data_IF_717691839276
#
_entry.id   IF_717691839276
#
_cell.length_a   1.000
_cell.length_b   1.000
_cell.length_c   1.000
_cell.angle_alpha   90.00
_cell.angle_beta   90.00
_cell.angle_gamma   90.00
#
_symmetry.space_group_name_H-M   'P 1'
#
loop_
_entity.id
_entity.type
_entity.pdbx_description
1 polymer ?
#
# COMPACT_ATOMS: atom_id res chain seq x y z
N UNK A 1 5.71 -22.17 12.39
CA UNK A 1 5.71 -20.64 13.42
C UNK A 1 4.75 -21.13 14.51
N UNK A 2 4.97 -20.43 15.48
CA UNK A 2 4.31 -21.11 16.83
C UNK A 2 2.75 -20.08 16.57
N UNK A 3 1.74 -21.08 17.41
CA UNK A 3 0.67 -20.30 16.93
C UNK A 3 0.41 -19.63 18.17
N UNK A 4 1.08 -18.41 18.45
CA UNK A 4 0.59 -17.39 19.11
C UNK A 4 -0.17 -16.67 19.19
N UNK A 5 -1.32 -16.71 19.38
CA UNK A 5 -2.50 -16.28 18.95
C UNK A 5 -2.79 -14.51 20.23
N UNK A 6 -2.54 -13.40 19.57
CA UNK A 6 -2.55 -11.90 19.78
C UNK A 6 -3.76 -12.14 20.24
N UNK A 7 -4.27 -11.40 21.79
CA UNK A 7 -5.83 -11.44 22.21
C UNK A 7 -5.84 -10.50 22.85
N UNK A 8 -4.77 -8.86 22.69
CA UNK A 8 -4.93 -7.58 23.50
C UNK A 8 -5.43 -6.58 22.88
N UNK A 9 -6.31 -5.69 22.82
CA UNK A 9 -6.22 -4.42 21.99
C UNK A 9 -5.50 -3.35 22.45
N UNK A 10 -4.75 -2.94 21.82
CA UNK A 10 -3.74 -1.92 21.17
C UNK A 10 -3.64 -0.69 21.04
N UNK A 11 -3.55 0.12 22.03
CA UNK A 11 -3.83 2.02 21.38
C UNK A 11 -2.09 2.28 21.43
N UNK A 12 -1.77 2.81 20.29
CA UNK A 12 -0.35 3.43 20.66
C UNK A 12 -0.61 4.80 19.61
N UNK A 13 1.41 5.16 19.28
CA UNK A 13 1.75 6.12 18.05
C UNK A 13 2.98 5.83 17.98
N UNK A 14 2.98 5.70 16.36
CA UNK A 14 4.51 5.93 15.52
C UNK A 14 4.82 7.47 15.52
N UNK A 15 5.80 7.72 15.52
CA UNK A 15 6.10 9.28 15.13
C UNK A 15 7.32 8.86 14.78
N UNK A 16 7.38 9.28 13.34
CA UNK A 16 8.50 9.33 12.10
C UNK A 16 9.29 10.72 11.80
N UNK A 17 10.36 11.06 11.99
CA UNK A 17 11.17 11.81 12.13
C UNK A 17 11.45 12.35 10.48
N UNK A 18 11.11 13.11 9.78
CA UNK A 18 11.65 13.40 8.41
C UNK A 18 12.31 14.75 8.12
N UNK A 19 13.26 14.83 7.38
CA UNK A 19 14.37 15.46 7.62
C UNK A 19 14.78 15.82 6.02
N UNK A 20 14.83 17.19 5.17
CA UNK A 20 15.02 17.84 4.22
C UNK A 20 14.41 16.38 2.87
N UNK A 21 12.99 16.35 3.45
CA UNK A 21 12.65 15.09 2.36
C UNK A 21 11.22 15.51 2.43
N UNK A 22 10.53 14.81 1.37
CA UNK A 22 8.79 14.91 1.20
C UNK A 22 8.36 13.59 1.64
N UNK A 23 8.21 13.08 2.34
CA UNK A 23 7.48 11.86 3.04
C UNK A 23 6.82 11.53 2.62
N UNK A 24 5.49 12.40 2.30
CA UNK A 24 4.30 12.21 1.40
C UNK A 24 3.72 13.74 0.72
N UNK A 25 3.69 12.93 -0.21
CA UNK A 25 3.60 14.34 -1.60
C UNK A 25 2.46 14.52 -1.96
N UNK A 26 1.26 15.62 -2.00
CA UNK A 26 0.65 15.75 -3.11
C UNK A 26 0.64 15.45 -4.50
N UNK A 27 -0.68 16.04 -5.12
CA UNK A 27 -0.05 15.80 -6.87
C UNK A 27 0.34 16.92 -7.26
N UNK A 28 1.06 17.73 -6.77
CA UNK A 28 1.51 19.06 -7.00
C UNK A 28 3.15 18.85 -6.86
N UNK A 29 3.34 17.72 -6.18
CA UNK A 29 4.64 17.47 -5.57
C UNK A 29 5.18 18.03 -4.08
N UNK A 30 4.19 19.04 -3.41
CA UNK A 30 4.50 19.21 -2.41
C UNK A 30 4.18 18.46 -0.95
N UNK A 31 4.90 18.83 -0.42
CA UNK A 31 4.68 17.95 1.13
C UNK A 31 2.97 18.49 1.36
N UNK A 32 2.25 17.47 1.62
CA UNK A 32 0.62 17.64 1.87
C UNK A 32 0.93 18.30 2.95
N UNK A 33 -0.24 19.51 2.96
CA UNK A 33 -0.73 20.38 3.91
C UNK A 33 -1.93 20.85 4.26
N UNK A 34 -2.50 20.61 5.13
CA UNK A 34 -4.18 21.01 5.79
C UNK A 34 -4.06 22.38 5.20
N UNK A 35 -5.41 23.20 5.46
CA UNK A 35 -6.08 24.56 5.10
C UNK A 35 -5.34 25.37 5.94
N UNK A 36 -5.19 25.16 7.06
CA UNK A 36 -4.78 25.79 8.32
C UNK A 36 -3.06 25.59 8.22
N UNK A 37 -2.41 25.42 7.30
CA UNK A 37 -1.06 25.55 6.77
C UNK A 37 -0.31 24.43 8.06
N UNK A 38 -0.88 23.48 8.58
CA UNK A 38 -0.27 22.03 9.01
C UNK A 38 0.09 20.75 8.26
N UNK A 39 1.29 21.02 7.93
CA UNK A 39 1.87 19.35 7.33
C UNK A 39 1.40 18.06 8.11
N UNK A 40 0.67 17.12 6.98
CA UNK A 40 0.29 16.14 7.14
C UNK A 40 0.67 14.57 6.17
N UNK A 41 0.75 13.34 6.94
CA UNK A 41 0.99 12.39 5.89
C UNK A 41 -0.06 11.57 5.88
N UNK A 42 -0.53 10.45 4.69
CA UNK A 42 -1.62 9.95 5.29
C UNK A 42 -1.64 8.49 5.48
N UNK A 43 -2.12 8.12 6.20
CA UNK A 43 -2.12 6.45 7.05
C UNK A 43 -1.79 5.97 5.81
N UNK A 44 -1.70 5.93 4.36
CA UNK A 44 -1.40 5.06 3.00
C UNK A 44 -0.42 5.80 2.94
N UNK A 45 0.49 6.47 3.17
CA UNK A 45 1.92 6.35 3.16
C UNK A 45 3.17 5.63 4.31
N UNK A 46 3.24 5.81 5.38
CA UNK A 46 2.82 4.38 6.43
C UNK A 46 2.76 3.25 6.42
N UNK A 47 1.89 2.63 6.06
CA UNK A 47 1.17 1.62 5.62
C UNK A 47 2.02 1.28 4.42
N UNK A 48 2.64 2.03 3.20
CA UNK A 48 3.15 1.55 1.70
C UNK A 48 4.71 1.18 2.52
N UNK A 49 4.96 1.95 3.31
CA UNK A 49 6.32 1.57 3.99
C UNK A 49 6.92 0.21 4.57
N UNK A 50 5.56 0.28 5.74
CA UNK A 50 5.63 -0.63 6.01
C UNK A 50 5.63 -2.02 5.00
N UNK A 51 4.60 -2.07 4.30
CA UNK A 51 4.69 -3.22 3.44
C UNK A 51 5.62 -3.43 2.68
N UNK A 52 6.30 -2.45 2.11
CA UNK A 52 7.80 -1.71 1.53
C UNK A 52 8.94 -3.06 1.97
N UNK A 53 9.02 -2.88 3.65
CA UNK A 53 9.96 -3.35 4.08
C UNK A 53 9.65 -4.65 4.55
N UNK A 54 7.96 -5.29 4.67
CA UNK A 54 7.78 -6.39 4.46
C UNK A 54 8.37 -7.26 3.01
N UNK A 55 7.78 -7.02 1.96
CA UNK A 55 8.06 -7.19 0.76
C UNK A 55 9.86 -7.21 0.40
N UNK A 56 10.29 -6.44 1.05
CA UNK A 56 11.90 -6.35 0.66
C UNK A 56 12.88 -7.33 1.50
N UNK A 57 11.85 -7.89 2.98
CA UNK A 57 12.87 -8.29 4.17
C UNK A 57 12.30 -9.69 4.25
N UNK A 58 11.07 -10.11 3.44
CA UNK A 58 10.32 -11.01 3.69
C UNK A 58 10.95 -12.49 1.87
N UNK A 59 11.86 -13.19 2.66
CA UNK A 59 12.60 -14.04 1.83
C UNK A 59 11.87 -15.34 1.40
N UNK A 60 10.66 -15.83 2.20
CA UNK A 60 9.91 -16.80 2.03
C UNK A 60 8.96 -16.98 2.98
N UNK A 61 7.56 -16.68 2.15
CA UNK A 61 6.11 -17.34 2.82
C UNK A 61 5.35 -16.77 3.28
N UNK A 62 4.94 -14.82 3.56
CA UNK A 62 3.86 -14.25 3.82
C UNK A 62 3.88 -13.59 2.06
N UNK A 63 2.58 -13.35 1.12
CA UNK A 63 2.41 -12.64 0.26
C UNK A 63 2.10 -11.16 0.33
N UNK A 64 2.20 -10.27 0.12
CA UNK A 64 1.63 -8.82 0.09
C UNK A 64 0.95 -8.50 -1.37
N UNK A 65 -0.41 -7.77 -0.74
CA UNK A 65 -1.33 -8.14 -2.25
C UNK A 65 -1.36 -6.76 -2.64
N UNK A 66 -1.75 -5.48 -2.06
CA UNK A 66 -1.92 -4.58 -2.41
C UNK A 66 -0.51 -3.67 -2.44
N UNK A 67 0.69 -3.85 -3.47
CA UNK A 67 1.66 -3.36 -3.86
C UNK A 67 1.52 -3.70 -5.43
N UNK A 68 1.74 -2.70 -5.71
CA UNK A 68 1.80 -2.30 -7.61
C UNK A 68 3.12 -3.23 -7.78
N UNK A 69 2.82 -4.05 -9.22
CA UNK A 69 3.25 -5.55 -9.85
C UNK A 69 3.17 -4.73 -11.27
N UNK A 70 4.06 -5.13 -11.65
CA UNK A 70 4.27 -4.95 -13.62
C UNK A 70 4.06 -6.39 -14.20
N UNK A 71 3.78 -6.20 -15.35
CA UNK A 71 3.42 -7.42 -16.04
C UNK A 71 5.25 -7.01 -17.13
N UNK A 72 5.30 -8.11 -17.56
CA UNK A 72 6.65 -8.29 -18.76
C UNK A 72 6.59 -6.68 -19.93
N UNK A 73 5.37 -5.99 -20.23
CA UNK A 73 5.22 -5.19 -20.74
C UNK A 73 5.26 -3.87 -20.16
N UNK A 74 5.92 -3.73 -18.68
CA UNK A 74 5.80 -3.09 -17.55
C UNK A 74 5.07 -2.22 -17.11
N UNK A 75 3.38 -3.09 -17.63
CA UNK A 75 2.38 -1.98 -17.53
C UNK A 75 1.76 -2.82 -15.73
N UNK A 76 0.98 -1.86 -14.76
CA UNK A 76 0.62 -2.13 -13.85
C UNK A 76 -0.38 -3.11 -13.97
N UNK A 77 0.04 -4.36 -13.05
CA UNK A 77 -1.40 -5.60 -12.91
C UNK A 77 -3.04 -4.91 -12.52
N UNK A 78 -3.67 -5.38 -12.74
CA UNK A 78 -5.28 -5.65 -12.09
C UNK A 78 -5.43 -6.18 -10.90
N UNK A 79 -6.84 -6.04 -10.39
CA UNK A 79 -6.86 -6.71 -8.76
C UNK A 79 -6.94 -8.16 -9.58
N UNK A 80 -7.27 -8.41 -10.24
CA UNK A 80 -7.65 -9.89 -10.86
C UNK A 80 -6.33 -10.50 -11.54
N UNK A 81 -5.68 -10.18 -12.09
CA UNK A 81 -4.13 -10.71 -12.17
C UNK A 81 -3.00 -10.30 -11.23
N UNK A 82 -3.04 -9.39 -10.54
CA UNK A 82 -2.76 -9.84 -8.81
C UNK A 82 -2.85 -10.60 -8.58
N UNK A 83 -4.11 -11.00 -8.45
CA UNK A 83 -4.91 -12.51 -7.50
C UNK A 83 -3.92 -13.22 -8.25
N UNK A 84 -4.57 -13.47 -9.91
CA UNK A 84 -3.88 -15.22 -10.12
C UNK A 84 -2.12 -14.93 -10.39
N UNK A 85 -1.36 -14.13 -10.61
CA UNK A 85 -0.18 -13.98 -9.93
C UNK A 85 0.39 -14.23 -8.68
N UNK A 86 -0.10 -14.17 -7.68
CA UNK A 86 0.19 -14.40 -6.51
C UNK A 86 -0.43 -16.04 -6.21
N UNK A 87 -1.79 -16.27 -6.48
CA UNK A 87 -2.67 -17.78 -6.17
C UNK A 87 -2.96 -18.87 -7.24
N UNK A 88 -2.65 -18.06 -8.12
CA UNK A 88 -2.94 -19.46 -9.56
C UNK A 88 -4.37 -18.97 -10.25
N UNK A 89 -5.09 -19.48 -10.69
CA UNK A 89 -6.79 -19.37 -11.12
C UNK A 89 -7.50 -19.32 -10.25
N UNK A 90 -8.54 -18.66 -10.51
CA UNK A 90 -9.76 -18.80 -9.09
C UNK A 90 -10.19 -19.97 -9.06
N UNK A 91 -10.14 -20.44 -7.93
CA UNK A 91 -10.73 -21.58 -7.10
C UNK A 91 -11.89 -22.19 -7.62
N UNK A 92 -13.13 -23.31 -8.15
CA UNK A 92 -14.14 -23.15 -8.48
C UNK A 92 -14.43 -24.64 -7.79
N UNK A 93 -15.72 -24.39 -7.41
CA UNK A 93 -16.72 -25.55 -6.72
C UNK A 93 -17.62 -26.08 -7.61
N UNK A 94 -17.76 -27.47 -7.92
CA UNK A 94 -18.81 -27.85 -8.69
C UNK A 94 -19.95 -27.56 -7.26
N UNK A 95 -21.28 -27.39 -8.24
CA UNK A 95 -22.51 -27.47 -7.82
C UNK A 95 -23.33 -27.74 -8.40
N UNK A 96 -24.39 -28.66 -8.29
CA UNK A 96 -26.08 -29.45 -8.64
C UNK A 96 -26.94 -27.94 -8.11
N UNK A 97 -26.92 -27.65 -9.23
CA UNK A 97 -28.37 -26.54 -9.61
C UNK A 97 -29.40 -27.75 -11.00
N UNK A 98 -30.19 -27.75 -10.73
CA UNK A 98 -31.37 -27.92 -11.24
C UNK A 98 -31.08 -29.43 -12.21
N UNK A 99 -30.14 -30.51 -11.86
CA UNK A 99 -29.79 -31.36 -12.47
C UNK A 99 -28.45 -30.67 -14.00
N UNK A 100 -28.09 -30.15 -13.79
CA UNK A 100 -26.73 -29.59 -14.55
C UNK A 100 -25.84 -29.21 -13.55
N UNK A 101 -24.21 -29.81 -13.82
CA UNK A 101 -23.14 -29.47 -13.00
C UNK A 101 -22.66 -27.84 -13.51
N UNK A 102 -22.70 -27.16 -13.11
CA UNK A 102 -22.14 -25.72 -13.10
C UNK A 102 -21.31 -25.33 -11.89
N UNK A 103 -20.32 -24.94 -12.37
CA UNK A 103 -18.94 -24.23 -11.59
C UNK A 103 -18.96 -22.95 -11.02
N UNK A 104 -19.12 -23.00 -10.02
CA UNK A 104 -19.44 -21.50 -9.01
C UNK A 104 -18.03 -21.39 -8.16
N UNK A 105 -17.32 -20.11 -8.37
CA UNK A 105 -15.89 -19.82 -7.53
C UNK A 105 -16.14 -19.93 -6.43
N UNK A 106 -15.20 -20.55 -5.64
CA UNK A 106 -15.00 -21.14 -4.49
C UNK A 106 -14.42 -19.51 -3.35
N UNK A 107 -15.64 -18.72 -2.86
CA UNK A 107 -15.38 -17.58 -1.86
C UNK A 107 -14.49 -17.91 -0.31
N UNK A 108 -14.46 -19.25 0.06
CA UNK A 108 -13.90 -19.65 1.00
C UNK A 108 -12.17 -20.01 0.55
N UNK A 109 -12.02 -20.51 0.20
CA UNK A 109 -11.21 -20.24 -0.91
C UNK A 109 -10.11 -18.99 -0.91
N UNK A 110 -10.64 -18.28 -1.86
CA UNK A 110 -9.92 -16.77 -2.19
C UNK A 110 -9.68 -16.01 -0.89
N UNK A 111 -10.86 -16.45 -0.11
CA UNK A 111 -10.58 -15.68 1.49
C UNK A 111 -9.86 -15.84 2.07
N UNK A 112 -9.11 -17.30 2.16
CA UNK A 112 -8.50 -17.87 2.64
C UNK A 112 -6.94 -17.88 2.06
N UNK A 113 -6.97 -17.64 0.99
CA UNK A 113 -5.91 -16.76 0.10
C UNK A 113 -5.66 -15.36 0.34
N UNK A 114 -6.70 -14.32 0.62
CA UNK A 114 -6.18 -13.03 1.15
C UNK A 114 -6.33 -13.49 2.36
N UNK A 115 -6.55 -14.07 3.64
CA UNK A 115 -5.90 -14.29 4.90
C UNK A 115 -4.58 -14.13 4.59
N UNK A 116 -3.90 -14.81 3.92
CA UNK A 116 -2.59 -15.57 3.84
C UNK A 116 -1.76 -14.21 3.31
N UNK A 117 -1.91 -13.22 2.79
CA UNK A 117 -0.97 -12.32 2.79
C UNK A 117 -0.94 -11.00 4.29
N UNK A 118 -0.15 -10.47 4.83
CA UNK A 118 0.28 -10.13 5.81
C UNK A 118 -0.27 -8.47 5.64
N UNK A 119 -0.30 -8.06 4.58
CA UNK A 119 -0.62 -6.50 4.32
C UNK A 119 -2.43 -6.72 4.70
N UNK A 120 -2.90 -8.09 4.05
CA UNK A 120 -4.42 -7.65 4.55
C UNK A 120 -4.85 -8.01 5.76
N UNK A 121 -4.41 -8.96 6.54
CA UNK A 121 -4.36 -9.31 8.50
C UNK A 121 -4.45 -7.98 8.98
N UNK A 122 -3.30 -7.17 8.46
CA UNK A 122 -2.86 -6.01 8.93
C UNK A 122 -3.86 -4.82 8.69
N UNK A 123 -4.10 -4.38 7.60
CA UNK A 123 -4.51 -3.11 7.12
C UNK A 123 -5.69 -3.16 6.39
N UNK A 124 -6.23 -4.54 6.32
CA UNK A 124 -7.53 -5.31 5.44
C UNK A 124 -7.73 -4.73 4.10
N UNK A 125 -8.60 -4.91 3.41
CA UNK A 125 -8.62 -5.56 1.98
C UNK A 125 -10.30 -5.33 2.01
N UNK A 126 -10.79 -4.17 0.34
CA UNK A 126 -11.60 -4.39 -0.38
C UNK A 126 -11.45 -5.09 -1.56
N UNK A 127 -11.52 -6.25 -1.82
CA UNK A 127 -11.68 -7.47 -3.19
C UNK A 127 -12.87 -7.23 -3.75
N UNK A 128 -12.54 -6.74 -4.83
CA UNK A 128 -13.63 -6.63 -5.66
C UNK A 128 -13.50 -6.71 -7.23
N UNK A 129 -13.00 -8.44 -7.31
CA UNK A 129 -12.52 -9.02 -8.26
C UNK A 129 -13.46 -9.46 -8.59
N UNK A 130 -13.20 -11.19 -9.60
CA UNK A 130 -14.00 -11.69 -9.41
C UNK A 130 -15.24 -12.40 -8.57
N UNK A 131 -15.04 -11.90 -7.27
CA UNK A 131 -15.97 -12.15 -6.66
C UNK A 131 -15.59 -10.73 -5.55
N UNK A 132 -16.61 -10.09 -4.27
CA UNK A 132 -16.63 -8.73 -3.28
C UNK A 132 -16.52 -9.53 -2.09
N UNK A 133 -15.09 -9.48 -1.27
CA UNK A 133 -14.32 -9.73 0.02
C UNK A 133 -14.19 -8.53 0.47
N UNK A 134 -14.55 -8.14 1.82
CA UNK A 134 -14.47 -7.11 2.50
C UNK A 134 -14.05 -7.73 4.10
N UNK A 135 -12.59 -7.28 4.36
CA UNK A 135 -11.89 -7.37 5.26
C UNK A 135 -11.56 -6.64 6.12
N UNK A 136 -11.82 -5.97 6.81
CA UNK A 136 -11.30 -5.35 8.17
C UNK A 136 -9.99 -5.41 8.88
N UNK A 137 -8.67 -4.82 8.75
CA UNK A 137 -7.35 -5.34 8.82
C UNK A 137 -7.51 -4.90 10.62
N UNK A 138 -6.84 -5.76 11.03
CA UNK A 138 -6.67 -5.56 12.93
C UNK A 138 -5.56 -4.15 13.12
N UNK A 139 -5.26 -3.46 12.37
CA UNK A 139 -4.71 -2.62 12.67
C UNK A 139 -4.90 -1.39 11.93
N UNK A 140 -5.73 -0.49 12.57
CA UNK A 140 -6.30 0.82 11.81
C UNK A 140 -5.18 2.49 12.31
N UNK A 141 -4.93 2.95 10.99
CA UNK A 141 -4.06 3.60 11.63
C UNK A 141 -4.57 5.08 11.05
N UNK A 142 -4.51 6.42 12.34
CA UNK A 142 -4.64 7.84 11.62
C UNK A 142 -3.52 8.26 10.83
N UNK A 143 -4.39 9.01 10.22
CA UNK A 143 -2.95 10.66 9.07
C UNK A 143 -2.31 10.90 9.96
N UNK A 144 -0.60 11.20 10.54
CA UNK A 144 0.12 11.32 10.75
C UNK A 144 0.06 13.12 10.74
N UNK A 145 -0.31 13.18 11.98
CA UNK A 145 -0.05 15.23 11.74
C UNK A 145 1.64 15.77 12.22
N UNK A 146 2.42 16.43 11.23
CA UNK A 146 3.47 17.01 11.72
C UNK A 146 3.11 18.01 13.17
N UNK A 147 3.96 17.81 14.12
CA UNK A 147 4.28 18.61 15.63
C UNK A 147 5.35 18.97 15.65
N UNK A 148 6.10 19.29 14.16
CA UNK A 148 7.44 20.13 14.45
C UNK A 148 7.18 21.69 14.23
N UNK A 149 7.37 22.58 14.77
CA UNK A 149 6.24 23.99 14.52
C UNK A 149 6.79 24.76 13.33
N UNK A 150 7.84 23.88 13.28
CA UNK A 150 8.70 24.82 11.94
C UNK A 150 8.29 24.26 10.24
N UNK A 151 7.21 24.75 9.64
CA UNK A 151 7.25 24.67 8.12
C UNK A 151 7.55 24.60 7.19
N UNK A 152 8.91 24.98 6.88
CA UNK A 152 10.12 25.48 6.11
C UNK A 152 10.01 24.68 4.68
N UNK A 153 9.81 25.27 3.71
CA UNK A 153 9.24 24.51 2.83
C UNK A 153 10.64 24.93 1.65
N UNK A 154 11.57 24.01 1.38
CA UNK A 154 12.40 24.55 0.12
C UNK A 154 11.94 23.94 -1.49
N UNK A 155 12.63 24.41 -2.49
CA UNK A 155 12.47 23.78 -3.93
C UNK A 155 13.84 23.63 -4.16
N UNK A 156 14.26 22.71 -5.07
CA UNK A 156 15.52 22.53 -5.61
C UNK A 156 15.57 22.25 -7.11
N UNK A 157 15.99 23.07 -8.22
CA UNK A 157 16.18 22.11 -9.34
C UNK A 157 16.97 21.29 -9.31
N UNK A 158 16.99 20.24 -9.87
CA UNK A 158 17.60 19.08 -9.90
C UNK A 158 17.93 18.59 -11.93
N UNK A 159 19.14 18.37 -12.25
CA UNK A 159 19.40 18.01 -13.48
C UNK A 159 19.80 16.32 -13.90
N UNK A 160 19.17 16.29 -14.41
CA UNK A 160 18.73 14.68 -15.20
C UNK A 160 20.28 14.30 -16.13
N UNK A 161 21.54 13.39 -15.77
CA UNK A 161 22.44 13.25 -16.30
C UNK A 161 21.95 13.19 -17.75
N UNK A 162 20.85 12.80 -18.49
CA UNK A 162 20.34 12.73 -19.61
C UNK A 162 20.15 13.78 -20.62
N UNK A 163 20.73 13.68 -22.04
CA UNK A 163 19.93 14.59 -22.65
C UNK A 163 18.62 14.42 -22.83
N UNK A 164 17.83 15.93 -23.12
CA UNK A 164 16.63 15.86 -23.34
C UNK A 164 16.66 16.05 -25.14
N UNK A 165 16.03 14.90 -25.47
CA UNK A 165 15.70 15.09 -26.97
C UNK A 165 14.80 16.21 -27.24
N UNK A 166 14.62 17.23 -27.52
CA UNK A 166 13.71 18.24 -27.87
C UNK A 166 12.47 17.55 -28.83
N UNK A 167 11.76 18.86 -29.23
CA UNK A 167 11.14 18.13 -30.59
C UNK A 167 11.69 18.46 -31.36
N UNK A 168 11.44 17.24 -32.02
CA UNK A 168 12.37 16.80 -33.73
C UNK A 168 12.82 17.62 -34.47
N UNK A 169 14.48 17.73 -34.25
CA UNK A 169 14.72 18.46 -35.65
C UNK A 169 16.22 18.83 -34.71
N UNK A 170 16.43 19.24 -33.68
CA UNK A 170 17.67 19.67 -33.11
C UNK A 170 18.69 18.66 -32.51
N UNK A 171 19.45 18.34 -33.09
CA UNK A 171 20.93 17.43 -32.80
C UNK A 171 21.88 18.02 -31.74
N UNK A 172 21.33 19.47 -31.57
CA UNK A 172 22.46 19.81 -30.30
C UNK A 172 21.92 20.62 -29.54
N UNK A 173 20.83 20.37 -28.94
CA UNK A 173 20.67 20.79 -27.34
C UNK A 173 21.25 19.84 -26.34
N UNK A 174 22.25 20.37 -26.13
CA UNK A 174 23.32 20.01 -24.82
C UNK A 174 22.73 20.00 -23.59
N UNK A 175 21.48 21.07 -23.02
CA UNK A 175 21.02 20.80 -21.98
C UNK A 175 20.36 19.58 -21.48
N UNK A 176 20.45 19.03 -19.98
CA UNK A 176 20.13 18.54 -19.45
C UNK A 176 18.68 18.91 -18.96
N UNK A 177 17.13 17.83 -18.75
CA UNK A 177 15.91 17.73 -18.20
C UNK A 177 16.89 18.53 -16.95
N UNK A 178 15.50 19.66 -16.54
CA UNK A 178 15.73 20.22 -15.25
C UNK A 178 13.99 19.38 -14.30
N UNK A 179 14.56 19.26 -13.49
CA UNK A 179 13.34 18.67 -12.66
C UNK A 179 13.38 19.52 -11.36
N UNK A 180 12.02 19.46 -10.38
CA UNK A 180 12.26 20.51 -9.29
C UNK A 180 11.44 18.93 -8.17
N UNK A 181 12.28 19.59 -7.32
CA UNK A 181 12.09 18.94 -5.81
C UNK A 181 11.75 19.94 -4.46
N UNK A 182 10.22 19.56 -3.93
CA UNK A 182 9.82 19.97 -2.82
C UNK A 182 10.24 19.25 -1.60
N UNK A 183 10.81 19.70 -0.61
CA UNK A 183 11.12 19.18 0.90
C UNK A 183 10.70 19.98 1.99
N UNK A 184 10.06 19.28 2.59
CA UNK A 184 9.92 19.83 3.73
C UNK A 184 11.26 19.39 4.53
N UNK A 185 12.03 20.98 5.09
CA UNK A 185 13.61 20.44 6.16
C UNK A 185 13.22 19.56 7.68
N UNK A 186 12.03 19.92 7.83
CA UNK A 186 11.88 18.78 9.18
C UNK A 186 10.43 18.60 9.34
N UNK A 187 9.97 17.55 9.64
CA UNK A 187 8.57 17.00 10.23
C UNK A 187 8.82 15.83 11.08
N UNK A 188 7.88 15.85 12.18
CA UNK A 188 7.66 14.95 13.03
C UNK A 188 6.17 14.39 13.05
N UNK A 189 5.59 13.54 12.26
CA UNK A 189 4.63 13.16 11.82
C UNK A 189 4.29 11.94 12.96
N UNK A 190 3.15 12.22 13.65
CA UNK A 190 2.62 11.18 14.91
C UNK A 190 1.19 10.60 13.97
N UNK A 191 1.61 9.09 14.16
CA UNK A 191 0.57 8.48 13.71
C UNK A 191 -0.18 8.11 14.88
N UNK A 192 -1.33 8.03 15.01
CA UNK A 192 -2.15 7.18 16.43
C UNK A 192 -2.69 5.97 15.41
N UNK A 193 -2.27 4.86 16.28
CA UNK A 193 -2.74 3.17 15.73
C UNK A 193 -3.51 2.69 16.71
N UNK A 194 -4.36 1.90 16.37
CA UNK A 194 -4.99 1.00 17.21
C UNK A 194 -5.17 -0.74 16.33
N UNK A 195 -5.01 -1.43 17.39
CA UNK A 195 -4.33 -2.78 17.10
C UNK A 195 -5.92 -3.66 17.45
N UNK A 196 -6.94 -4.35 16.87
CA UNK A 196 -7.82 -4.89 17.48
C UNK A 196 -8.36 -6.14 17.00
N UNK A 197 -7.67 -7.29 17.25
CA UNK A 197 -7.63 -8.80 16.87
C UNK A 197 -9.08 -9.28 16.27
N UNK A 198 -10.01 -8.52 17.09
CA UNK A 198 -11.37 -9.52 16.78
C UNK A 198 -11.74 -8.54 15.54
N UNK A 199 -11.28 -7.64 14.50
CA UNK A 199 -11.27 -7.41 13.65
C UNK A 199 -11.36 -8.65 12.32
N UNK A 200 -10.75 -9.50 12.22
CA UNK A 200 -10.72 -10.77 11.40
C UNK A 200 -11.13 -12.10 12.09
N UNK A 201 -11.45 -12.10 13.15
CA UNK A 201 -11.51 -12.85 13.90
C UNK A 201 -12.61 -14.17 13.71
N UNK A 202 -14.11 -13.54 13.04
CA UNK A 202 -14.51 -14.50 12.87
C UNK A 202 -14.50 -14.76 10.98
N UNK A 203 -13.78 -13.93 10.19
CA UNK A 203 -13.40 -14.45 9.17
C UNK A 203 -12.09 -15.36 9.15
N UNK A 204 -11.53 -15.52 10.14
CA UNK A 204 -10.28 -16.59 10.09
C UNK A 204 -10.97 -17.59 10.75
N UNK A 205 -11.94 -17.50 11.98
CA UNK A 205 -12.31 -19.23 12.00
C UNK A 205 -13.52 -19.87 10.76
N UNK A 206 -13.39 -18.85 9.66
CA UNK A 206 -14.56 -19.61 8.63
C UNK A 206 -13.52 -20.56 7.73
N UNK A 207 -12.36 -20.37 7.83
CA UNK A 207 -11.42 -21.10 6.87
C UNK A 207 -9.90 -22.17 7.42
N UNK A 208 -10.36 -21.81 9.08
CA UNK A 208 -9.48 -22.99 9.62
C UNK A 208 -10.44 -23.37 10.58
#
# INVERSE_FOLDING_TARGET
MSKTEFKNRVLGCVILKSINSNFNADFTHHPRTLPDGVVYSTDKALKYAVKDYFRKHNAVGDNIFYIKRLNESLNPLTLDETYIDLFGEYPKKKTKKKDKESEEINRLEILKNLLSCVDIRLFGATFAGETNISIHGTVQINHGVNRFPENQFYTEDILSPFRNPGEEGSAEKGMSTIGNQTNLKEGHYVFHFSVNPKNTEELYKKVN
#
